data_IF_600969475042
#
_entry.id   IF_600969475042
#
_cell.length_a   1.000
_cell.length_b   1.000
_cell.length_c   1.000
_cell.angle_alpha   90.00
_cell.angle_beta   90.00
_cell.angle_gamma   90.00
#
_symmetry.space_group_name_H-M   'P 1'
#
loop_
_entity.id
_entity.type
_entity.pdbx_description
1 polymer ?
#
# COMPACT_ATOMS: atom_id res chain seq x y z
N UNK A 1 12.13 -10.22 19.20
CA UNK A 1 11.32 -8.96 18.73
C UNK A 1 10.76 -8.36 19.72
N UNK A 2 10.53 -9.07 21.25
CA UNK A 2 9.66 -8.55 22.14
C UNK A 2 10.09 -7.92 23.21
N UNK A 3 11.72 -7.84 23.04
CA UNK A 3 12.31 -7.15 24.84
C UNK A 3 12.02 -5.67 24.21
N UNK A 4 12.27 -5.34 25.20
CA UNK A 4 11.57 -3.62 25.48
C UNK A 4 10.52 -3.11 25.22
N UNK A 5 9.50 -4.08 24.79
CA UNK A 5 7.94 -3.69 24.15
C UNK A 5 7.59 -2.78 25.37
N UNK A 6 6.68 -2.01 24.85
CA UNK A 6 5.69 -1.03 26.00
C UNK A 6 4.69 -1.64 26.81
N UNK A 7 5.64 -3.11 27.11
CA UNK A 7 4.27 -3.84 27.96
C UNK A 7 3.65 -3.50 29.49
N UNK A 8 2.41 -3.40 29.56
CA UNK A 8 1.43 -2.90 30.63
C UNK A 8 1.28 -1.59 30.60
N UNK A 9 1.84 -0.72 29.39
CA UNK A 9 1.65 0.86 29.40
C UNK A 9 0.25 0.78 29.08
N UNK A 10 -0.60 2.15 29.86
CA UNK A 10 -1.44 2.43 30.46
C UNK A 10 -2.93 2.71 29.16
N UNK A 11 -1.96 2.78 27.84
CA UNK A 11 -2.82 3.03 26.36
C UNK A 11 -3.04 1.53 25.93
N UNK A 12 -2.86 0.34 26.90
CA UNK A 12 -3.24 -1.01 25.99
C UNK A 12 -4.68 -0.95 27.08
N UNK A 13 -5.62 -1.24 26.16
CA UNK A 13 -6.96 -0.98 26.30
C UNK A 13 -7.36 -2.72 26.41
N UNK A 14 -6.92 -3.70 25.68
CA UNK A 14 -7.60 -5.18 24.96
C UNK A 14 -7.80 -5.84 26.65
N UNK A 15 -8.52 -6.81 26.78
CA UNK A 15 -8.67 -7.93 27.95
C UNK A 15 -7.40 -8.87 27.61
N UNK A 16 -7.32 -10.11 28.52
CA UNK A 16 -6.07 -10.79 28.41
C UNK A 16 -6.46 -11.70 26.95
N UNK A 17 -7.88 -11.56 26.99
CA UNK A 17 -7.86 -13.00 26.05
C UNK A 17 -7.98 -12.33 24.39
N UNK A 18 -8.53 -11.42 24.49
CA UNK A 18 -8.39 -10.32 22.76
C UNK A 18 -6.28 -10.37 22.63
N UNK A 19 -6.00 -10.09 23.40
CA UNK A 19 -4.26 -10.05 23.26
C UNK A 19 -3.64 -11.41 23.02
N UNK A 20 -4.21 -12.70 23.35
CA UNK A 20 -4.22 -13.72 23.14
C UNK A 20 -4.40 -14.14 21.60
N UNK A 21 -5.63 -13.90 21.54
CA UNK A 21 -6.06 -13.82 19.69
C UNK A 21 -5.60 -13.45 19.27
N UNK A 22 -5.07 -12.02 19.26
CA UNK A 22 -4.08 -11.36 18.59
C UNK A 22 -3.40 -11.47 18.03
N UNK A 23 -2.16 -11.94 18.57
CA UNK A 23 -0.84 -12.86 19.01
C UNK A 23 -0.75 -14.30 18.12
N UNK A 24 -2.35 -14.46 18.28
CA UNK A 24 -2.13 -16.23 17.51
C UNK A 24 -2.35 -15.49 16.17
N UNK A 25 -3.42 -14.91 15.76
CA UNK A 25 -3.30 -14.38 14.05
C UNK A 25 -2.73 -13.64 13.53
N UNK A 26 -1.42 -12.88 14.65
CA UNK A 26 -0.17 -12.49 14.14
C UNK A 26 0.49 -13.40 13.53
N UNK A 27 0.90 -14.36 14.33
CA UNK A 27 1.47 -15.50 13.69
C UNK A 27 1.27 -16.73 12.49
N UNK A 28 -0.23 -16.52 12.99
CA UNK A 28 -1.48 -17.44 11.55
C UNK A 28 -1.11 -16.25 10.12
N UNK A 29 -1.05 -14.78 10.42
CA UNK A 29 -0.84 -14.15 9.47
C UNK A 29 0.53 -14.35 8.90
N UNK A 30 1.70 -14.60 9.27
CA UNK A 30 3.14 -14.94 8.82
C UNK A 30 3.53 -15.76 8.03
N UNK A 31 2.38 -17.51 8.56
CA UNK A 31 2.16 -17.93 7.82
C UNK A 31 1.89 -18.06 6.41
N UNK A 32 0.39 -17.42 6.83
CA UNK A 32 -0.44 -17.01 5.60
C UNK A 32 0.08 -16.33 4.28
N UNK A 33 0.68 -14.89 4.93
CA UNK A 33 0.74 -13.88 3.53
C UNK A 33 2.21 -14.61 2.99
N UNK A 34 2.96 -15.65 3.18
CA UNK A 34 3.86 -16.32 2.83
C UNK A 34 3.39 -16.98 1.27
N UNK A 35 2.36 -17.49 1.56
CA UNK A 35 1.71 -18.48 1.03
C UNK A 35 1.16 -17.51 -0.18
N UNK A 36 0.16 -16.85 -0.18
CA UNK A 36 -0.41 -15.74 -0.97
C UNK A 36 0.70 -15.25 -1.93
N UNK A 37 1.51 -14.79 -1.70
CA UNK A 37 2.54 -14.24 -1.99
C UNK A 37 3.25 -14.88 -3.42
N UNK A 38 2.92 -16.20 -3.31
CA UNK A 38 3.34 -17.31 -4.60
C UNK A 38 2.90 -16.84 -5.62
N UNK A 39 1.73 -16.29 -5.76
CA UNK A 39 1.08 -15.39 -7.22
C UNK A 39 1.84 -14.87 -7.71
N UNK A 40 2.62 -14.19 -7.08
CA UNK A 40 3.55 -13.44 -7.72
C UNK A 40 4.59 -14.04 -7.98
N UNK A 41 5.05 -14.50 -7.64
CA UNK A 41 6.68 -15.33 -7.66
C UNK A 41 6.03 -15.98 -8.95
N UNK A 42 4.72 -16.80 -8.89
CA UNK A 42 4.82 -17.69 -10.67
C UNK A 42 4.52 -16.40 -11.55
N UNK A 43 4.01 -15.22 -11.51
CA UNK A 43 3.92 -14.66 -12.12
C UNK A 43 4.75 -13.80 -12.92
N UNK A 44 5.60 -13.67 -11.74
CA UNK A 44 7.24 -12.58 -11.82
C UNK A 44 7.97 -13.17 -11.38
N UNK A 45 8.12 -14.96 -11.95
CA UNK A 45 9.29 -15.13 -11.62
C UNK A 45 9.77 -15.25 -9.65
N UNK A 46 9.81 -14.42 -9.23
CA UNK A 46 10.12 -13.89 -7.92
C UNK A 46 9.15 -13.07 -7.30
N UNK A 47 9.47 -13.21 -5.67
CA UNK A 47 8.48 -11.91 -4.81
C UNK A 47 10.00 -12.14 -3.86
N UNK A 48 10.40 -10.93 -3.04
CA UNK A 48 10.19 -9.89 -3.74
C UNK A 48 10.81 -9.32 -5.19
N UNK A 49 10.29 -8.17 -5.50
CA UNK A 49 10.99 -7.98 -6.67
C UNK A 49 10.95 -8.84 -8.32
N UNK A 50 9.64 -8.51 -8.97
CA UNK A 50 9.03 -9.25 -9.75
C UNK A 50 10.23 -9.14 -10.99
N UNK A 51 10.47 -9.79 -12.08
CA UNK A 51 11.13 -9.84 -13.12
C UNK A 51 10.79 -10.22 -14.55
N UNK A 52 9.41 -10.01 -14.79
CA UNK A 52 8.69 -9.98 -15.86
C UNK A 52 7.86 -8.99 -16.63
N UNK A 53 8.13 -7.83 -16.15
CA UNK A 53 7.38 -6.63 -16.24
C UNK A 53 8.59 -6.52 -17.79
N UNK A 54 8.10 -6.05 -18.70
CA UNK A 54 8.83 -5.68 -19.87
C UNK A 54 7.68 -4.31 -20.38
N UNK A 55 8.76 -3.14 -20.69
CA UNK A 55 7.67 -2.27 -21.54
C UNK A 55 7.04 -2.82 -22.88
N UNK A 56 5.69 -2.69 -22.78
CA UNK A 56 4.68 -3.24 -23.72
C UNK A 56 4.03 -4.32 -22.70
N UNK A 57 4.53 -4.76 -21.66
CA UNK A 57 3.53 -5.90 -21.00
C UNK A 57 4.00 -7.05 -20.30
N UNK A 58 4.08 -7.58 -19.74
CA UNK A 58 5.11 -9.39 -19.25
C UNK A 58 5.37 -10.39 -20.49
N UNK A 59 6.57 -10.55 -19.78
CA UNK A 59 7.42 -11.82 -20.32
C UNK A 59 7.03 -13.39 -19.85
N UNK A 60 5.93 -13.32 -19.29
CA UNK A 60 5.52 -14.78 -18.96
C UNK A 60 4.42 -15.04 -20.09
N UNK A 61 4.72 -16.07 -20.58
CA UNK A 61 3.52 -17.24 -21.91
C UNK A 61 2.33 -17.14 -21.50
N UNK A 62 1.52 -17.09 -22.01
CA UNK A 62 0.39 -17.75 -21.56
C UNK A 62 0.11 -19.32 -22.95
N UNK A 63 0.12 -20.29 -22.55
CA UNK A 63 0.17 -21.49 -23.58
C UNK A 63 -0.81 -22.68 -22.85
N UNK A 64 -1.87 -23.15 -22.76
CA UNK A 64 -2.78 -24.12 -22.26
C UNK A 64 -1.94 -25.77 -22.30
N UNK A 65 -0.95 -25.61 -23.53
CA UNK A 65 -0.59 -26.89 -23.67
C UNK A 65 0.94 -27.17 -23.16
N UNK A 66 1.38 -26.20 -22.78
CA UNK A 66 2.78 -26.33 -22.35
C UNK A 66 2.81 -25.87 -21.07
N UNK A 67 4.17 -26.63 -20.69
CA UNK A 67 4.29 -26.83 -19.06
C UNK A 67 5.20 -25.87 -18.50
N UNK A 68 5.76 -25.04 -19.60
CA UNK A 68 6.74 -23.80 -19.24
C UNK A 68 5.65 -22.12 -19.81
N UNK A 69 4.61 -21.90 -19.42
CA UNK A 69 3.63 -21.17 -19.73
C UNK A 69 2.63 -21.24 -18.66
N UNK A 70 2.27 -20.36 -18.58
CA UNK A 70 0.38 -20.03 -17.97
C UNK A 70 0.03 -21.07 -18.35
N UNK A 71 -0.50 -22.28 -17.65
CA UNK A 71 -1.82 -22.42 -18.23
C UNK A 71 -3.00 -22.70 -16.93
N UNK A 72 -3.94 -23.88 -17.70
CA UNK A 72 -4.92 -23.86 -16.46
C UNK A 72 -4.29 -24.89 -14.98
N UNK A 73 -3.62 -25.26 -14.96
CA UNK A 73 -2.53 -25.87 -13.53
C UNK A 73 -2.34 -24.22 -12.95
N UNK A 74 -2.02 -23.19 -13.72
CA UNK A 74 -1.16 -22.07 -13.30
C UNK A 74 -2.65 -21.22 -12.81
N UNK A 75 -3.83 -21.43 -13.37
CA UNK A 75 -5.42 -20.66 -13.04
C UNK A 75 -5.65 -20.95 -11.84
N UNK A 76 -5.63 -22.36 -12.21
CA UNK A 76 -6.23 -22.86 -10.65
C UNK A 76 -5.71 -23.08 -9.08
N UNK A 77 -4.41 -22.92 -9.82
CA UNK A 77 -3.17 -22.45 -8.48
C UNK A 77 -3.62 -21.09 -8.04
N UNK A 78 -3.82 -20.08 -8.95
CA UNK A 78 -4.04 -18.94 -8.82
C UNK A 78 -5.34 -18.50 -7.78
N UNK A 79 -6.35 -19.62 -8.26
CA UNK A 79 -7.84 -19.22 -7.67
C UNK A 79 -7.72 -19.75 -6.22
N UNK A 80 -6.82 -21.12 -5.69
CA UNK A 80 -6.96 -21.54 -4.62
C UNK A 80 -6.47 -20.58 -3.84
N UNK A 81 -4.96 -19.98 -4.16
CA UNK A 81 -4.12 -18.69 -2.97
C UNK A 81 -5.21 -17.54 -2.83
N UNK A 82 -6.16 -17.23 -3.67
CA UNK A 82 -6.80 -15.97 -3.86
C UNK A 82 -8.00 -16.28 -2.80
N UNK A 83 -8.81 -17.86 -2.91
CA UNK A 83 -9.95 -18.17 -2.07
C UNK A 83 -8.86 -18.30 -0.49
N UNK A 84 -7.63 -18.73 -0.21
CA UNK A 84 -7.24 -18.29 0.69
C UNK A 84 -6.59 -17.17 1.69
N UNK A 85 -6.68 -16.00 0.66
CA UNK A 85 -6.64 -14.82 0.98
C UNK A 85 -7.53 -14.38 1.11
N UNK A 86 -8.96 -14.15 0.28
CA UNK A 86 -9.92 -13.63 1.05
C UNK A 86 -10.63 -14.06 2.10
N UNK A 87 -10.77 -15.55 2.28
CA UNK A 87 -10.69 -16.77 3.58
C UNK A 87 -10.10 -15.58 4.60
N UNK A 88 -8.95 -15.96 4.69
CA UNK A 88 -8.54 -14.95 5.89
C UNK A 88 -8.71 -13.51 6.30
N UNK A 89 -8.53 -12.76 5.30
CA UNK A 89 -9.47 -10.99 5.21
C UNK A 89 -10.80 -11.50 5.81
N UNK A 90 -11.31 -11.86 5.68
CA UNK A 90 -12.70 -12.11 5.86
C UNK A 90 -13.31 -12.33 7.19
N UNK A 91 -12.39 -13.79 7.66
CA UNK A 91 -12.34 -14.80 8.86
C UNK A 91 -11.58 -14.05 9.82
N UNK A 92 -10.15 -13.75 9.77
CA UNK A 92 -9.23 -13.02 10.81
C UNK A 92 -9.00 -11.51 10.65
N UNK A 93 -8.71 -11.22 9.62
CA UNK A 93 -8.38 -9.50 9.22
C UNK A 93 -9.34 -8.62 9.95
N UNK A 94 -9.99 -8.72 9.03
CA UNK A 94 -11.34 -7.55 8.84
C UNK A 94 -12.58 -8.55 10.53
N UNK A 95 -12.54 -9.35 10.93
CA UNK A 95 -12.92 -9.81 12.54
C UNK A 95 -12.28 -9.02 13.42
N UNK A 96 -10.60 -9.32 13.53
CA UNK A 96 -9.63 -8.64 14.73
C UNK A 96 -9.65 -7.16 14.54
N UNK A 97 -9.79 -6.71 13.02
CA UNK A 97 -9.66 -5.44 13.35
C UNK A 97 -10.86 -4.20 14.45
N UNK A 98 -12.09 -5.01 13.61
CA UNK A 98 -13.52 -4.70 14.41
C UNK A 98 -13.67 -4.78 15.76
N UNK A 99 -12.54 -6.27 16.45
CA UNK A 99 -12.55 -6.34 17.73
C UNK A 99 -11.87 -5.66 18.38
N UNK A 100 -10.74 -5.19 17.96
CA UNK A 100 -9.52 -3.90 18.26
C UNK A 100 -10.05 -2.96 18.43
N UNK A 101 -10.90 -2.26 17.35
CA UNK A 101 -11.38 -1.05 17.53
C UNK A 101 -12.60 -0.68 18.00
N UNK A 102 -13.19 -1.60 18.51
CA UNK A 102 -13.99 -1.59 20.05
C UNK A 102 -13.41 -0.92 21.04
N UNK A 103 -12.59 -2.03 21.59
CA UNK A 103 -11.72 -1.08 22.56
C UNK A 103 -10.97 0.28 22.45
N UNK A 104 -11.02 0.53 21.19
CA UNK A 104 -10.14 1.74 21.40
C UNK A 104 -10.84 3.32 20.61
N UNK A 105 -12.32 3.12 20.51
CA UNK A 105 -13.16 4.21 19.94
C UNK A 105 -12.65 5.88 20.15
N UNK A 106 -12.18 5.83 21.46
CA UNK A 106 -11.85 7.31 21.42
C UNK A 106 -10.72 7.73 20.18
N UNK A 107 -9.74 6.64 19.60
CA UNK A 107 -8.81 6.90 18.55
C UNK A 107 -10.00 7.24 17.45
N UNK A 108 -11.11 7.00 17.40
CA UNK A 108 -11.45 7.31 16.25
C UNK A 108 -11.15 9.08 16.29
N UNK A 109 -11.24 9.86 17.42
CA UNK A 109 -11.04 11.63 17.53
C UNK A 109 -9.85 12.43 17.27
N UNK A 110 -8.71 11.08 16.98
CA UNK A 110 -7.04 11.35 17.07
C UNK A 110 -6.94 10.92 15.92
N UNK A 111 -5.58 12.10 15.30
CA UNK A 111 -5.08 11.42 13.86
C UNK A 111 -5.80 11.69 12.95
N UNK A 112 -6.92 12.74 12.62
CA UNK A 112 -7.59 13.45 11.51
C UNK A 112 -6.95 13.45 10.48
N UNK A 113 -5.55 13.80 10.44
CA UNK A 113 -4.65 14.74 9.26
C UNK A 113 -5.10 15.50 8.52
N UNK A 114 -4.93 16.19 7.29
CA UNK A 114 -5.23 17.02 6.75
C UNK A 114 -6.60 17.49 6.24
N UNK A 115 -7.17 16.11 6.23
CA UNK A 115 -8.63 16.35 5.21
C UNK A 115 -8.76 16.66 4.04
N UNK A 116 -7.48 16.82 3.19
CA UNK A 116 -7.32 15.99 1.81
C UNK A 116 -6.53 14.80 1.43
N UNK A 117 -7.34 14.19 0.56
CA UNK A 117 -7.19 12.83 -0.13
C UNK A 117 -6.97 12.96 -1.70
N UNK A 118 -5.63 12.55 -1.63
CA UNK A 118 -5.51 12.00 -3.34
C UNK A 118 -5.71 10.29 -4.00
N UNK A 119 -6.19 10.09 -4.90
CA UNK A 119 -6.12 8.79 -5.08
C UNK A 119 -6.25 9.09 -7.03
N UNK A 120 -4.89 8.41 -7.54
CA UNK A 120 -4.50 8.17 -8.91
C UNK A 120 -5.59 7.71 -9.70
N UNK A 121 -6.31 6.40 -8.98
CA UNK A 121 -6.83 5.61 -9.61
C UNK A 121 -6.15 4.25 -9.67
N UNK A 122 -6.85 3.17 -9.86
CA UNK A 122 -6.06 1.75 -10.39
C UNK A 122 -6.72 0.74 -10.49
N UNK A 123 -6.59 -0.38 -11.42
CA UNK A 123 -6.75 -1.88 -12.00
C UNK A 123 -7.84 -1.14 -13.38
N UNK A 124 -7.27 -0.47 -13.92
CA UNK A 124 -7.79 -0.30 -15.40
C UNK A 124 -8.60 -1.41 -16.06
N UNK A 125 -9.85 -1.18 -15.99
CA UNK A 125 -10.87 -2.00 -16.91
C UNK A 125 -10.65 -2.41 -18.31
N UNK A 126 -9.64 -1.54 -18.97
CA UNK A 126 -9.91 -1.46 -20.62
C UNK A 126 -8.03 -1.80 -20.72
N UNK A 127 -7.43 -1.75 -21.50
CA UNK A 127 -6.47 -1.74 -22.48
C UNK A 127 -5.86 -0.37 -23.04
N UNK A 128 -6.38 0.57 -22.98
CA UNK A 128 -6.20 1.59 -23.83
C UNK A 128 -4.81 2.08 -22.76
N UNK A 129 -3.95 2.98 -23.22
CA UNK A 129 -3.03 3.66 -22.28
C UNK A 129 -3.80 4.80 -22.17
N UNK A 130 -3.15 5.58 -20.18
CA UNK A 130 -3.85 6.73 -20.17
C UNK A 130 -5.27 6.13 -20.11
N UNK A 131 -6.02 5.63 -19.90
CA UNK A 131 -7.48 4.85 -19.23
C UNK A 131 -7.44 6.04 -18.48
N UNK A 132 -8.81 6.47 -18.20
CA UNK A 132 -9.57 6.53 -16.00
C UNK A 132 -10.35 5.80 -16.00
N UNK A 133 -10.62 4.73 -16.95
CA UNK A 133 -11.50 3.69 -16.73
C UNK A 133 -10.82 2.81 -15.77
N UNK A 134 -11.33 3.16 -14.69
CA UNK A 134 -10.41 1.97 -13.33
C UNK A 134 -11.73 1.66 -12.33
N UNK A 135 -10.97 0.34 -12.06
CA UNK A 135 -12.37 -0.44 -10.78
C UNK A 135 -11.98 0.57 -9.58
N UNK A 136 -11.21 1.23 -9.02
CA UNK A 136 -10.47 2.12 -8.14
C UNK A 136 -10.36 3.41 -9.02
N UNK A 137 -11.41 4.52 -8.48
CA UNK A 137 -11.48 5.86 -8.79
C UNK A 137 -10.38 6.54 -8.71
N UNK A 138 -10.03 7.36 -9.46
CA UNK A 138 -9.32 8.76 -9.39
C UNK A 138 -10.15 9.78 -8.95
N UNK A 139 -8.96 10.60 -7.79
CA UNK A 139 -9.65 12.18 -7.85
C UNK A 139 -8.88 12.79 -6.53
N UNK A 140 -9.73 14.05 -6.26
CA UNK A 140 -8.85 14.49 -4.70
C UNK A 140 -10.19 15.27 -4.57
N UNK A 141 -10.05 15.08 -3.09
CA UNK A 141 -10.77 15.31 -2.44
C UNK A 141 -10.25 16.99 -1.36
N UNK A 142 -10.96 17.88 -1.16
CA UNK A 142 -10.12 18.94 -0.43
C UNK A 142 -10.87 19.49 0.42
N UNK A 143 -9.96 19.39 1.77
CA UNK A 143 -10.41 20.62 2.91
C UNK A 143 -11.45 19.34 3.55
N UNK A 144 -12.03 18.44 3.43
CA UNK A 144 -13.12 17.71 4.07
C UNK A 144 -14.45 17.55 3.47
N UNK A 145 -14.29 18.13 2.23
CA UNK A 145 -15.38 18.25 1.37
C UNK A 145 -15.54 16.89 1.00
N UNK A 146 -17.12 16.16 0.76
CA UNK A 146 -16.80 14.92 -0.22
C UNK A 146 -17.42 15.07 -2.02
N UNK A 147 -16.98 16.44 -2.03
CA UNK A 147 -16.94 16.74 -3.94
C UNK A 147 -15.58 15.76 -4.10
N UNK A 148 -15.69 15.01 -5.17
CA UNK A 148 -14.68 14.59 -5.75
C UNK A 148 -14.35 15.78 -6.93
N UNK A 149 -12.87 16.56 -7.12
CA UNK A 149 -12.78 17.03 -8.10
C UNK A 149 -11.51 15.64 -9.13
N UNK A 150 -12.29 16.39 -10.24
CA UNK A 150 -11.37 15.32 -11.05
C UNK A 150 -9.60 15.41 -10.84
N UNK A 151 -9.03 14.05 -11.29
CA UNK A 151 -7.37 14.26 -11.50
C UNK A 151 -7.14 12.92 -12.02
N UNK A 152 -6.30 13.54 -12.83
CA UNK A 152 -5.57 13.13 -14.30
C UNK A 152 -3.82 13.14 -14.05
N UNK A 153 -3.26 12.22 -13.26
CA UNK A 153 -1.35 11.92 -12.94
C UNK A 153 -0.82 12.07 -13.99
N UNK A 154 -0.75 12.30 -15.04
CA UNK A 154 -0.67 12.93 -16.40
C UNK A 154 -1.43 14.38 -16.85
N UNK A 155 -1.84 14.84 -16.30
CA UNK A 155 -1.89 16.37 -16.60
C UNK A 155 -0.66 17.65 -16.80
N UNK A 156 -0.49 17.80 -18.11
CA UNK A 156 0.51 18.64 -18.13
C UNK A 156 0.47 19.85 -17.32
N UNK A 157 -0.68 20.28 -17.28
CA UNK A 157 -1.41 21.84 -15.95
C UNK A 157 -0.49 21.24 -14.66
N UNK A 158 0.67 20.29 -14.74
CA UNK A 158 1.49 20.35 -13.46
C UNK A 158 0.78 20.41 -11.90
N UNK A 159 -0.36 19.52 -11.93
CA UNK A 159 -0.75 19.68 -10.65
C UNK A 159 -0.27 19.15 -9.58
N UNK A 160 0.70 18.07 -9.61
CA UNK A 160 1.98 17.95 -8.35
C UNK A 160 3.14 18.36 -8.55
N UNK A 161 3.42 19.28 -7.53
CA UNK A 161 4.67 19.75 -7.10
C UNK A 161 5.17 19.16 -5.76
N UNK A 162 6.89 18.96 -6.08
CA UNK A 162 7.45 18.92 -5.43
C UNK A 162 8.27 19.78 -4.23
N UNK A 163 8.10 20.57 -2.94
CA UNK A 163 8.80 21.56 -2.27
C UNK A 163 10.03 20.72 -1.37
N UNK A 164 11.60 21.20 -1.22
CA UNK A 164 12.09 20.96 -0.80
C UNK A 164 12.97 21.37 0.58
N UNK A 165 12.03 23.25 1.01
CA UNK A 165 12.43 24.03 2.06
C UNK A 165 12.83 22.73 3.30
N UNK A 166 12.10 21.96 3.42
CA UNK A 166 12.64 21.13 4.70
C UNK A 166 12.56 19.68 4.78
N UNK A 167 13.62 19.28 3.47
CA UNK A 167 14.01 18.30 3.11
C UNK A 167 15.51 18.32 2.41
N UNK A 168 16.41 17.51 2.65
CA UNK A 168 17.76 17.29 2.66
C UNK A 168 18.32 17.70 1.06
N UNK A 169 17.75 18.48 0.53
CA UNK A 169 18.06 18.65 -1.49
C UNK A 169 18.90 20.19 -1.73
N UNK A 170 19.64 20.05 -2.80
CA UNK A 170 19.87 21.67 -2.84
C UNK A 170 18.68 21.79 -3.94
N UNK A 171 18.26 23.12 -4.07
CA UNK A 171 17.50 23.89 -4.70
C UNK A 171 16.10 24.69 -3.87
N UNK A 172 15.39 25.25 -4.64
CA UNK A 172 14.35 26.68 -3.97
C UNK A 172 13.23 26.92 -4.64
N UNK A 173 12.51 25.80 -5.39
CA UNK A 173 11.52 26.16 -5.99
C UNK A 173 10.94 24.77 -5.79
N UNK A 174 9.65 25.14 -5.43
CA UNK A 174 8.60 23.48 -6.25
C UNK A 174 9.10 23.44 -7.37
N UNK A 175 8.95 22.20 -7.28
CA UNK A 175 9.04 21.75 -8.94
C UNK A 175 8.25 20.63 -9.40
N UNK A 176 7.63 20.65 -10.79
CA UNK A 176 7.05 18.90 -10.95
C UNK A 176 7.23 18.27 -11.65
N UNK A 177 7.77 16.66 -11.36
CA UNK A 177 8.04 15.84 -11.15
C UNK A 177 9.04 15.93 -12.62
N UNK A 178 8.73 15.82 -13.68
CA UNK A 178 8.87 16.15 -15.22
C UNK A 178 10.36 16.95 -15.49
N UNK A 179 10.31 18.20 -14.34
CA UNK A 179 11.25 19.14 -14.63
C UNK A 179 12.25 18.97 -13.04
N UNK A 180 11.70 17.75 -12.46
CA UNK A 180 12.62 17.34 -10.85
C UNK A 180 14.10 17.65 -10.92
N UNK A 181 14.51 17.32 -9.60
CA UNK A 181 15.82 17.29 -9.64
C UNK A 181 16.10 16.69 -8.22
N UNK A 182 17.05 15.55 -8.16
CA UNK A 182 17.48 15.03 -6.91
C UNK A 182 18.78 14.91 -6.14
N UNK A 183 19.43 16.46 -6.12
CA UNK A 183 20.70 16.81 -5.79
C UNK A 183 20.89 16.34 -4.10
N UNK A 184 20.97 15.57 -3.16
CA UNK A 184 21.25 15.48 -1.89
C UNK A 184 21.88 16.35 -1.14
N UNK A 185 21.49 17.13 -0.25
CA UNK A 185 22.32 18.08 0.71
C UNK A 185 22.00 18.05 2.29
N UNK A 186 22.80 16.82 3.06
CA UNK A 186 22.27 16.51 4.13
C UNK A 186 23.22 17.32 4.96
N UNK A 187 22.13 18.26 6.10
CA UNK A 187 22.65 19.08 6.73
C UNK A 187 22.75 18.89 8.32
N UNK A 188 22.06 17.61 8.35
CA UNK A 188 21.79 17.14 9.82
C UNK A 188 20.78 17.80 10.50
N UNK A 189 20.03 17.05 11.64
CA UNK A 189 19.38 18.59 12.69
C UNK A 189 19.85 19.42 13.06
N UNK A 190 20.10 20.40 12.48
CA UNK A 190 20.96 21.69 12.88
C UNK A 190 20.77 22.11 14.33
N UNK A 191 21.85 22.07 14.97
CA UNK A 191 22.28 22.05 16.48
C UNK A 191 21.39 23.54 16.69
N UNK A 192 19.88 23.36 17.43
CA UNK A 192 19.30 24.21 17.92
C UNK A 192 20.64 24.78 19.22
N UNK A 193 21.09 25.72 19.07
CA UNK A 193 22.02 26.43 19.93
C UNK A 193 21.29 26.79 21.10
N UNK A 194 21.51 25.80 22.18
CA UNK A 194 20.11 26.88 23.60
C UNK A 194 21.74 27.42 23.52
N UNK A 195 21.29 28.47 23.19
CA UNK A 195 21.55 29.66 24.36
C UNK A 195 20.67 30.38 25.01
#
# INVERSE_FOLDING_TARGET
PFANGYWGHKAYKLPAEADLMAVAHYLEALEWQKDVIRMQATLGAKNPHLQTYVVGGVAIPVDGTSQNALNAGSIAFFLDLARKAQKFVEQVYLPDLIAVASFYKNWAAIGKGVGSYLACGEFPLDGAPNTNNYWLPSGVIKAGELKVHPFDPLDKAKLVSEHIAHSWYTGAKSKHPYDGETNPNYTGPGRLQRT
#
